data_IF_317356627737
#
_entry.id   IF_317356627737
#
_cell.length_a   1.000
_cell.length_b   1.000
_cell.length_c   1.000
_cell.angle_alpha   90.00
_cell.angle_beta   90.00
_cell.angle_gamma   90.00
#
_symmetry.space_group_name_H-M   'P 1'
#
loop_
_entity.id
_entity.type
_entity.pdbx_description
1 polymer ?
#
# COMPACT_ATOMS: atom_id res chain seq x y z
N UNK A 1 -17.31 11.96 14.38
CA UNK A 1 -16.30 10.79 14.68
C UNK A 1 -16.17 9.18 14.11
N UNK A 2 -17.95 9.20 14.35
CA UNK A 2 -18.46 7.85 13.89
C UNK A 2 -18.98 7.51 12.48
N UNK A 3 -19.14 8.46 11.44
CA UNK A 3 -18.42 8.33 10.68
C UNK A 3 -17.04 8.14 9.47
N UNK A 4 -15.94 8.65 10.32
CA UNK A 4 -14.84 8.49 9.70
C UNK A 4 -14.51 6.82 9.80
N UNK A 5 -14.74 5.79 11.07
CA UNK A 5 -14.56 4.64 11.15
C UNK A 5 -15.21 3.75 9.89
N UNK A 6 -15.57 4.09 8.89
CA UNK A 6 -16.55 3.39 7.58
C UNK A 6 -15.47 4.09 6.49
N UNK A 7 -14.91 4.87 6.23
CA UNK A 7 -14.17 4.94 4.80
C UNK A 7 -12.84 3.88 5.29
N UNK A 8 -12.69 3.52 4.50
CA UNK A 8 -11.62 2.47 4.59
C UNK A 8 -10.34 2.77 4.02
N UNK A 9 -10.57 3.76 2.81
CA UNK A 9 -9.33 4.41 2.02
C UNK A 9 -8.97 5.94 3.01
N UNK A 10 -9.80 6.42 3.55
CA UNK A 10 -9.80 7.43 4.60
C UNK A 10 -8.65 6.97 5.79
N UNK A 11 -9.09 5.60 6.63
CA UNK A 11 -8.41 4.98 7.53
C UNK A 11 -7.22 4.57 7.53
N UNK A 12 -7.07 3.66 5.72
CA UNK A 12 -5.96 3.14 5.93
C UNK A 12 -4.88 4.66 5.02
N UNK A 13 -5.13 6.00 4.71
CA UNK A 13 -4.22 7.22 4.37
C UNK A 13 -4.09 7.61 6.16
N UNK A 14 -4.58 7.65 6.74
CA UNK A 14 -4.19 7.70 8.13
C UNK A 14 -3.44 6.83 8.96
N UNK A 15 -3.73 5.60 9.27
CA UNK A 15 -2.96 5.12 9.27
C UNK A 15 -1.58 5.01 8.61
N UNK A 16 -0.86 5.31 7.54
CA UNK A 16 -0.06 5.44 6.40
C UNK A 16 1.19 6.97 7.15
N UNK A 17 0.13 7.32 7.28
CA UNK A 17 0.57 8.94 7.64
C UNK A 17 0.85 8.93 8.65
N UNK A 18 0.24 8.20 10.18
CA UNK A 18 0.95 8.30 11.73
C UNK A 18 2.15 7.34 11.51
N UNK A 19 2.46 6.87 10.38
CA UNK A 19 3.61 5.71 10.59
C UNK A 19 4.69 6.82 10.51
N UNK A 20 4.66 7.81 9.71
CA UNK A 20 5.60 9.20 9.67
C UNK A 20 6.18 10.23 11.15
N UNK A 21 5.39 9.26 12.55
CA UNK A 21 5.16 9.72 13.77
C UNK A 21 6.68 9.67 14.68
N UNK A 22 7.16 10.67 15.36
CA UNK A 22 8.00 10.62 15.87
C UNK A 22 7.77 10.78 17.77
N UNK A 23 8.20 9.93 18.59
CA UNK A 23 8.55 10.61 20.43
C UNK A 23 8.01 11.73 20.40
N UNK A 24 7.10 12.02 20.87
CA UNK A 24 6.44 12.93 21.61
C UNK A 24 5.33 13.54 20.75
N UNK A 25 4.90 12.97 19.59
CA UNK A 25 3.77 13.45 18.74
C UNK A 25 2.41 12.50 19.28
N UNK A 26 1.75 13.02 20.36
CA UNK A 26 0.47 11.69 20.96
C UNK A 26 -0.69 11.80 20.00
N UNK A 27 -0.82 13.00 19.26
CA UNK A 27 -1.40 12.77 17.89
C UNK A 27 -1.65 12.03 16.88
N UNK A 28 -0.78 12.03 16.45
CA UNK A 28 -0.05 10.82 15.38
C UNK A 28 -0.35 9.50 16.32
N UNK A 29 0.07 9.16 17.61
CA UNK A 29 -0.13 7.75 18.26
C UNK A 29 -1.71 7.45 18.80
N UNK A 30 -2.52 8.45 18.44
CA UNK A 30 -3.98 8.40 18.71
C UNK A 30 -4.33 8.19 17.17
N UNK A 31 -4.05 8.49 16.10
CA UNK A 31 -4.14 8.69 14.43
C UNK A 31 -4.10 6.68 14.38
N UNK A 32 -2.56 6.67 14.54
CA UNK A 32 -2.22 4.88 14.63
C UNK A 32 -3.29 4.13 15.29
N UNK A 33 -4.15 4.65 16.38
CA UNK A 33 -4.25 3.23 17.34
C UNK A 33 -6.08 3.27 16.63
N UNK A 34 -6.25 4.70 16.53
CA UNK A 34 -7.93 4.59 16.02
C UNK A 34 -7.88 3.85 14.56
N UNK A 35 -7.40 4.24 13.75
CA UNK A 35 -7.29 4.23 12.37
C UNK A 35 -7.21 2.26 12.24
N UNK A 36 -6.11 1.85 12.78
CA UNK A 36 -5.64 0.17 13.09
C UNK A 36 -6.79 -0.18 13.86
N UNK A 37 -7.35 0.19 14.87
CA UNK A 37 -8.63 -0.49 15.55
C UNK A 37 -10.04 -0.77 14.73
N UNK A 38 -10.21 0.45 13.44
CA UNK A 38 -11.17 0.51 12.84
C UNK A 38 -11.01 -1.07 11.77
N UNK A 39 -9.84 -0.29 11.44
CA UNK A 39 -9.45 -1.53 9.64
C UNK A 39 -9.32 -2.88 10.05
N UNK A 40 -8.71 -3.67 11.80
CA UNK A 40 -8.49 -4.24 12.03
C UNK A 40 -10.39 -5.11 12.45
N UNK A 41 -11.60 -4.26 12.52
CA UNK A 41 -12.69 -4.26 12.37
C UNK A 41 -13.69 -4.44 11.49
N UNK A 42 -13.45 -3.63 10.52
CA UNK A 42 -13.63 -4.07 9.36
C UNK A 42 -13.43 -5.23 8.48
N UNK A 43 -11.71 -5.59 8.53
CA UNK A 43 -11.60 -7.12 8.32
C UNK A 43 -11.97 -7.97 9.01
N UNK A 44 -12.16 -8.44 10.17
CA UNK A 44 -12.95 -9.09 10.89
C UNK A 44 -14.68 -8.98 10.59
N UNK A 45 -15.46 -8.35 10.30
CA UNK A 45 -16.46 -7.92 9.83
C UNK A 45 -16.68 -8.47 8.63
N UNK A 46 -15.76 -8.91 7.55
CA UNK A 46 -15.54 -9.49 6.55
C UNK A 46 -16.44 -8.36 5.19
N UNK A 47 -15.95 -7.24 5.94
CA UNK A 47 -17.54 -6.52 4.62
C UNK A 47 -16.58 -5.43 3.97
N UNK A 48 -15.30 -5.99 3.27
CA UNK A 48 -14.52 -5.71 2.21
C UNK A 48 -14.05 -6.82 0.77
N UNK A 49 -14.27 -5.89 -0.45
CA UNK A 49 -13.42 -6.67 -1.02
C UNK A 49 -12.30 -7.62 -1.06
N UNK A 50 -12.13 -8.96 -1.63
CA UNK A 50 -11.08 -9.29 -1.59
C UNK A 50 -9.96 -8.50 -1.46
N UNK A 51 -9.71 -8.06 -2.61
CA UNK A 51 -8.49 -6.88 -2.76
C UNK A 51 -8.11 -6.24 -1.82
N UNK A 52 -9.05 -5.45 -1.97
CA UNK A 52 -8.75 -4.50 -0.42
C UNK A 52 -8.69 -4.86 0.79
N UNK A 53 -9.34 -6.24 1.33
CA UNK A 53 -9.18 -6.73 2.35
C UNK A 53 -7.41 -7.09 2.26
N UNK A 54 -7.23 -7.65 1.49
CA UNK A 54 -5.53 -7.68 0.98
C UNK A 54 -4.84 -6.72 1.67
N UNK A 55 -4.72 -5.41 0.83
CA UNK A 55 -4.01 -3.97 1.01
C UNK A 55 -4.04 -3.81 2.46
N UNK A 56 -5.59 -3.75 3.06
CA UNK A 56 -5.26 -3.47 4.38
C UNK A 56 -4.85 -4.40 5.48
N UNK A 57 -4.57 -5.50 5.32
CA UNK A 57 -3.73 -6.72 5.84
C UNK A 57 -2.13 -6.42 5.29
N UNK A 58 -2.02 -5.86 4.22
CA UNK A 58 -0.53 -5.29 4.01
C UNK A 58 -0.16 -4.18 4.48
N UNK A 59 -0.95 -3.23 4.87
CA UNK A 59 -0.89 -2.01 5.59
C UNK A 59 -0.60 -1.92 7.28
N UNK A 60 -1.32 -3.10 7.50
CA UNK A 60 -1.38 -2.75 9.13
C UNK A 60 -0.05 -4.23 9.58
N UNK A 61 0.35 -4.87 8.71
CA UNK A 61 1.25 -6.16 8.64
C UNK A 61 2.92 -4.85 8.55
N UNK A 62 3.42 -4.31 7.26
CA UNK A 62 4.02 -3.46 7.29
C UNK A 62 3.89 -1.52 6.50
N UNK A 63 3.31 -1.31 7.38
CA UNK A 63 3.42 0.07 6.48
C UNK A 63 4.11 0.49 5.23
N UNK A 64 3.99 1.15 4.76
CA UNK A 64 4.25 1.82 2.96
C UNK A 64 5.42 2.54 3.47
N UNK A 65 5.65 2.93 4.60
CA UNK A 65 6.93 4.24 4.44
C UNK A 65 8.31 3.07 5.06
N UNK A 66 8.32 1.28 5.03
CA UNK A 66 8.90 0.35 5.54
C UNK A 66 8.86 -0.53 4.32
N UNK A 67 8.26 0.10 3.31
CA UNK A 67 8.24 -1.15 2.69
C UNK A 67 9.27 -0.52 1.10
N UNK A 68 9.98 -1.47 0.91
CA UNK A 68 10.88 -1.11 -0.75
C UNK A 68 9.68 -1.57 -1.50
N UNK A 69 9.88 -0.15 -2.16
CA UNK A 69 8.92 0.27 -3.23
C UNK A 69 9.49 -0.68 -4.54
N UNK A 70 10.90 -0.79 -4.87
CA UNK A 70 10.94 -1.53 -5.96
C UNK A 70 10.11 -3.15 -5.88
N UNK A 71 10.50 -3.59 -4.92
CA UNK A 71 9.48 -5.00 -4.06
C UNK A 71 8.43 -5.21 -4.36
N UNK A 72 7.60 -3.84 -4.08
CA UNK A 72 6.13 -3.60 -4.18
C UNK A 72 5.44 -3.28 -5.32
N UNK A 73 6.28 -2.63 -6.44
CA UNK A 73 6.08 -1.94 -7.69
C UNK A 73 5.26 -3.57 -8.75
N UNK A 74 5.41 -4.23 -8.61
CA UNK A 74 4.46 -5.58 -9.14
C UNK A 74 2.67 -5.40 -8.46
N UNK A 75 3.56 -5.89 -7.00
CA UNK A 75 1.81 -5.43 -6.57
C UNK A 75 0.90 -3.95 -6.72
N UNK A 76 1.44 -3.31 -7.32
CA UNK A 76 1.25 -1.64 -7.13
C UNK A 76 0.52 -1.58 -8.37
N UNK A 77 1.32 -2.26 -9.35
CA UNK A 77 0.87 -2.54 -11.31
C UNK A 77 -0.10 -3.56 -10.89
N UNK A 78 -0.68 -4.45 -10.00
CA UNK A 78 -1.55 -5.69 -10.35
C UNK A 78 -2.96 -4.99 -9.79
N UNK A 79 -2.56 -4.23 -8.84
CA UNK A 79 -4.19 -3.57 -7.62
C UNK A 79 -4.57 -2.10 -8.10
N UNK A 80 -3.66 -1.41 -9.27
CA UNK A 80 -3.89 -0.14 -9.99
C UNK A 80 -5.55 -0.25 -10.84
N UNK A 81 -6.43 0.45 -10.33
CA UNK A 81 -7.43 0.60 -10.83
C UNK A 81 -7.53 1.53 -12.55
N UNK A 82 -8.25 0.66 -13.30
CA UNK A 82 -8.39 1.00 -14.60
C UNK A 82 -9.79 1.71 -15.01
N UNK A 83 -9.73 3.31 -14.43
CA UNK A 83 -10.85 3.62 -14.04
C UNK A 83 -11.16 5.05 -15.55
N UNK A 84 -9.87 5.18 -16.09
CA UNK A 84 -9.89 5.90 -16.76
C UNK A 84 -8.38 6.33 -18.46
N UNK A 85 -8.76 6.45 -19.21
CA UNK A 85 -8.16 6.61 -20.62
C UNK A 85 -6.38 7.43 -19.74
N UNK A 86 -6.16 8.26 -19.02
CA UNK A 86 -5.11 8.36 -18.31
C UNK A 86 -4.77 7.47 -17.44
N UNK A 87 -5.53 6.74 -16.45
CA UNK A 87 -5.16 5.36 -15.65
C UNK A 87 -4.91 4.80 -16.22
N UNK A 88 -5.19 4.14 -17.77
CA UNK A 88 -4.30 3.36 -18.69
C UNK A 88 -3.16 3.51 -19.02
N UNK A 89 -3.18 4.65 -19.50
CA UNK A 89 -1.62 5.22 -19.63
C UNK A 89 -0.60 5.33 -18.63
N UNK A 90 -1.10 5.41 -17.50
CA UNK A 90 -0.11 5.31 -16.31
C UNK A 90 0.25 3.60 -16.09
N UNK A 91 -0.59 2.79 -16.17
CA UNK A 91 0.13 1.46 -15.73
C UNK A 91 0.66 0.88 -17.21
N UNK A 92 0.69 1.09 -18.36
CA UNK A 92 1.24 0.91 -19.36
C UNK A 92 2.33 1.72 -19.00
N UNK A 93 3.22 2.69 -18.74
CA UNK A 93 4.38 3.50 -18.80
C UNK A 93 4.44 2.29 -17.00
N UNK A 94 3.84 2.24 -16.27
CA UNK A 94 4.61 1.52 -15.15
C UNK A 94 5.33 0.36 -15.69
N UNK A 95 3.93 -0.30 -16.28
CA UNK A 95 4.91 -2.11 -16.96
C UNK A 95 6.00 -1.84 -17.59
N UNK A 96 6.12 -0.81 -18.73
CA UNK A 96 7.00 -0.21 -19.11
C UNK A 96 8.62 -0.36 -18.30
N UNK A 97 8.39 0.48 -17.23
CA UNK A 97 9.62 0.81 -16.16
C UNK A 97 9.91 -0.43 -15.12
N UNK A 98 9.34 -1.20 -14.77
CA UNK A 98 8.95 -2.40 -14.21
C UNK A 98 9.69 -3.47 -15.05
N UNK A 99 9.76 -3.47 -16.26
CA UNK A 99 9.93 -4.98 -17.26
C UNK A 99 11.42 -4.41 -17.56
N UNK A 100 11.77 -2.89 -18.01
CA UNK A 100 12.93 -2.58 -18.02
C UNK A 100 14.23 -2.72 -16.84
N UNK A 101 13.82 -2.28 -15.65
CA UNK A 101 14.49 -2.55 -14.67
C UNK A 101 14.61 -3.90 -14.40
N UNK A 102 13.79 -4.89 -14.35
CA UNK A 102 13.97 -6.16 -14.00
C UNK A 102 14.75 -6.51 -15.39
N UNK A 103 14.58 -6.48 -16.58
CA UNK A 103 15.97 -6.83 -17.14
C UNK A 103 17.55 -6.36 -16.78
N UNK A 104 17.57 -5.40 -16.21
CA UNK A 104 18.73 -5.01 -16.04
C UNK A 104 19.00 -6.09 -14.78
N UNK A 105 18.53 -6.33 -13.62
CA UNK A 105 18.39 -7.34 -12.60
C UNK A 105 18.56 -8.16 -12.70
N UNK A 106 17.82 -8.99 -13.66
CA UNK A 106 18.29 -10.60 -14.40
C UNK A 106 19.73 -10.49 -14.96
N UNK A 107 20.29 -9.45 -15.52
CA UNK A 107 21.52 -9.55 -15.92
C UNK A 107 22.72 -9.25 -14.82
N UNK A 108 22.60 -8.40 -14.02
CA UNK A 108 23.62 -8.26 -12.75
C UNK A 108 23.33 -9.61 -11.67
N UNK A 109 22.07 -10.34 -12.16
CA UNK A 109 22.08 -11.92 -11.25
C UNK A 109 22.77 -12.65 -12.12
N UNK A 110 22.53 -12.36 -13.34
CA UNK A 110 23.39 -13.52 -14.36
C UNK A 110 25.33 -13.19 -13.87
N UNK A 111 25.65 -12.21 -13.49
CA UNK A 111 27.11 -12.16 -13.55
C UNK A 111 27.73 -12.31 -12.05
N UNK A 112 26.34 -11.84 -11.28
CA UNK A 112 26.76 -11.70 -9.86
C UNK A 112 27.07 -13.72 -9.24
N UNK A 113 26.15 -14.64 -10.28
CA UNK A 113 25.75 -15.86 -10.16
C UNK A 113 27.24 -17.13 -10.84
N UNK A 114 28.14 -15.85 -11.53
CA UNK A 114 29.21 -16.56 -12.13
C UNK A 114 30.22 -16.56 -11.38
#
# INVERSE_FOLDING_TARGET
MESLGRDVWGLVGQYEASQHGMAGEGDLQEAKNFSAKHLRSLLSAGKMEMKVAKQVQQSLELPLRWRLQRLEARNFIDLFPLESQESSLLLELARLDYNLVQSVHQNEVKELAK
#
